data_IF_796932267327
#
_entry.id   IF_796932267327
#
_cell.length_a   1.000
_cell.length_b   1.000
_cell.length_c   1.000
_cell.angle_alpha   90.00
_cell.angle_beta   90.00
_cell.angle_gamma   90.00
#
_symmetry.space_group_name_H-M   'P 1'
#
loop_
_entity.id
_entity.type
_entity.pdbx_description
1 polymer ?
#
# COMPACT_ATOMS: atom_id res chain seq x y z
N UNK A 1 20.43 -13.84 2.91
CA UNK A 1 19.84 -12.95 3.99
C UNK A 1 20.90 -11.97 4.12
N UNK A 2 20.03 -10.26 3.12
CA UNK A 2 21.41 -9.44 3.51
C UNK A 2 21.49 -8.48 5.00
N UNK A 3 22.34 -8.40 5.26
CA UNK A 3 22.89 -7.93 6.62
C UNK A 3 21.65 -6.80 6.97
N UNK A 4 21.21 -6.09 5.43
CA UNK A 4 20.12 -4.98 6.08
C UNK A 4 18.57 -5.84 6.40
N UNK A 5 18.23 -6.86 6.11
CA UNK A 5 17.14 -7.80 6.57
C UNK A 5 17.30 -8.10 7.85
N UNK A 6 18.63 -8.29 8.48
CA UNK A 6 18.59 -8.31 9.37
C UNK A 6 18.59 -7.34 11.03
N UNK A 7 19.02 -5.97 10.65
CA UNK A 7 19.08 -5.06 11.40
C UNK A 7 17.60 -3.83 11.13
N UNK A 8 16.81 -3.95 9.99
CA UNK A 8 15.39 -3.87 9.96
C UNK A 8 14.59 -5.01 10.74
N UNK A 9 14.56 -6.18 10.63
CA UNK A 9 13.81 -7.39 11.35
C UNK A 9 13.99 -7.27 12.66
N UNK A 10 15.64 -6.85 13.42
CA UNK A 10 15.65 -6.84 14.30
C UNK A 10 14.79 -5.38 15.65
N UNK A 11 14.67 -4.54 14.60
CA UNK A 11 13.73 -3.62 15.05
C UNK A 11 12.31 -3.65 15.34
N UNK A 12 12.06 -4.75 14.32
CA UNK A 12 10.36 -4.06 13.71
C UNK A 12 9.96 -5.62 13.67
N UNK A 13 10.36 -7.07 13.84
CA UNK A 13 9.81 -8.06 14.02
C UNK A 13 9.17 -8.81 15.31
N UNK A 14 7.88 -9.57 15.22
CA UNK A 14 8.11 -10.20 16.15
C UNK A 14 8.14 -11.67 16.42
N UNK A 15 9.09 -12.22 15.51
CA UNK A 15 8.82 -13.50 14.93
C UNK A 15 10.80 -13.84 14.79
N UNK A 16 11.76 -13.43 15.39
CA UNK A 16 12.84 -13.90 15.02
C UNK A 16 13.63 -14.25 16.72
N UNK A 17 13.11 -15.76 16.53
CA UNK A 17 14.18 -16.55 17.58
C UNK A 17 15.12 -16.84 16.78
N UNK A 18 16.56 -16.06 17.19
CA UNK A 18 17.82 -16.86 17.04
C UNK A 18 18.63 -16.82 18.18
N UNK A 19 19.11 -17.69 18.47
CA UNK A 19 19.78 -18.49 19.53
C UNK A 19 20.79 -16.85 20.21
N UNK A 20 20.47 -16.66 21.66
CA UNK A 20 22.02 -16.44 22.10
C UNK A 20 22.21 -15.29 21.46
N UNK A 21 22.08 -14.15 22.01
CA UNK A 21 22.98 -12.63 22.36
C UNK A 21 21.99 -11.95 22.28
N UNK A 22 21.55 -11.02 23.27
CA UNK A 22 20.33 -10.39 23.52
C UNK A 22 20.72 -9.24 22.95
N UNK A 23 19.16 -8.86 21.65
CA UNK A 23 19.33 -7.58 21.05
C UNK A 23 17.94 -7.33 20.96
N UNK A 24 17.47 -6.56 21.71
CA UNK A 24 15.99 -6.50 21.89
C UNK A 24 15.64 -5.01 21.27
N UNK A 25 14.92 -4.79 19.81
CA UNK A 25 14.66 -3.38 19.49
C UNK A 25 13.55 -3.51 18.84
N UNK A 26 12.83 -3.84 19.49
CA UNK A 26 10.94 -4.12 19.40
C UNK A 26 10.09 -3.06 20.56
N UNK A 27 8.89 -2.81 19.90
CA UNK A 27 8.07 -1.97 20.94
C UNK A 27 7.36 -3.27 22.17
N UNK A 28 7.20 -4.68 21.38
CA UNK A 28 7.19 -5.36 22.66
C UNK A 28 8.25 -5.83 23.29
N UNK A 29 9.45 -5.75 23.36
CA UNK A 29 10.52 -6.14 23.94
C UNK A 29 10.72 -5.05 24.98
N UNK A 30 10.27 -3.87 24.96
CA UNK A 30 10.00 -2.85 25.83
C UNK A 30 8.73 -2.73 26.71
N UNK A 31 7.94 -3.61 26.28
CA UNK A 31 7.11 -3.86 27.16
C UNK A 31 6.69 -5.48 28.28
N UNK A 32 7.87 -5.89 27.48
CA UNK A 32 8.15 -7.38 28.40
C UNK A 32 9.37 -7.71 28.80
N UNK A 33 10.43 -6.65 28.90
CA UNK A 33 11.80 -6.41 29.68
C UNK A 33 11.42 -5.63 30.93
N UNK A 34 11.46 -6.86 31.93
CA UNK A 34 10.86 -5.24 33.47
C UNK A 34 12.45 -4.12 33.74
N UNK A 35 13.61 -5.20 33.17
CA UNK A 35 14.59 -4.09 33.66
C UNK A 35 14.39 -2.47 32.15
N UNK A 36 14.21 -2.80 30.89
CA UNK A 36 14.06 -2.03 29.97
C UNK A 36 12.50 -0.96 30.17
N UNK A 37 11.74 -2.04 31.14
CA UNK A 37 10.18 -1.19 31.10
C UNK A 37 11.27 0.21 31.98
N UNK A 38 11.68 0.03 33.24
CA UNK A 38 12.38 0.75 34.38
C UNK A 38 13.54 1.90 33.22
N UNK A 39 14.02 2.00 32.60
CA UNK A 39 14.71 2.46 32.28
C UNK A 39 13.98 3.50 30.92
N UNK A 40 13.15 2.85 30.51
CA UNK A 40 12.19 3.68 29.95
C UNK A 40 11.60 4.88 30.42
N UNK A 41 10.95 4.00 31.90
CA UNK A 41 10.87 5.23 32.86
C UNK A 41 11.96 6.29 33.44
N UNK A 42 12.97 6.12 33.40
CA UNK A 42 13.86 6.78 33.32
C UNK A 42 13.91 8.37 32.35
N UNK A 43 13.83 7.78 31.23
CA UNK A 43 13.68 8.98 30.40
C UNK A 43 12.56 9.81 30.51
N UNK A 44 13.17 11.27 30.17
CA UNK A 44 11.98 12.53 30.16
C UNK A 44 10.89 12.02 29.62
N UNK A 45 9.32 12.61 30.30
CA UNK A 45 8.15 11.92 29.72
C UNK A 45 8.01 12.40 27.96
N UNK A 46 8.56 13.67 27.65
CA UNK A 46 8.20 14.38 26.36
C UNK A 46 8.94 13.29 25.18
N UNK A 47 10.43 12.36 26.08
CA UNK A 47 10.80 11.14 24.84
C UNK A 47 10.22 10.05 24.73
N UNK A 48 9.50 9.63 25.97
CA UNK A 48 9.06 8.53 26.43
C UNK A 48 7.17 8.39 25.68
N UNK A 49 6.39 9.59 25.65
CA UNK A 49 5.27 9.46 24.95
C UNK A 49 5.32 8.55 23.53
N UNK A 50 6.12 9.35 22.81
CA UNK A 50 6.69 9.30 21.08
C UNK A 50 6.70 7.58 20.91
N UNK A 51 7.65 7.15 21.94
CA UNK A 51 8.50 5.73 21.77
C UNK A 51 7.36 4.81 22.44
N UNK A 52 6.19 4.83 22.90
CA UNK A 52 5.49 3.77 23.00
C UNK A 52 4.39 3.78 21.82
N UNK A 53 4.35 4.88 21.09
CA UNK A 53 3.66 5.23 19.97
C UNK A 53 3.95 4.47 18.54
N UNK A 54 5.34 3.85 18.76
CA UNK A 54 5.87 2.99 17.56
C UNK A 54 5.13 1.97 16.95
N UNK A 55 4.46 1.80 15.84
CA UNK A 55 3.66 1.08 15.24
C UNK A 55 4.39 -0.27 14.56
N UNK A 56 3.56 -1.43 14.96
CA UNK A 56 4.39 -2.78 14.01
C UNK A 56 4.09 -3.30 13.40
N UNK A 57 4.79 -3.98 12.27
CA UNK A 57 4.21 -4.52 11.14
C UNK A 57 3.23 -5.15 11.52
N UNK A 58 2.42 -5.82 10.78
CA UNK A 58 1.15 -7.03 10.92
C UNK A 58 1.45 -7.99 9.50
N UNK A 59 1.66 -9.09 9.80
CA UNK A 59 1.80 -9.56 8.06
C UNK A 59 0.60 -9.69 7.22
N UNK A 60 -0.86 -9.99 8.40
CA UNK A 60 -2.13 -10.16 7.74
C UNK A 60 -2.85 -8.93 7.71
N UNK A 61 -1.93 -7.64 7.44
CA UNK A 61 -2.31 -6.45 6.99
C UNK A 61 -1.49 -5.43 6.31
N UNK A 62 -1.22 -5.60 4.53
CA UNK A 62 -0.04 -5.42 4.68
C UNK A 62 0.41 -3.55 4.04
N UNK A 63 -0.68 -2.48 4.38
CA UNK A 63 -0.32 -1.75 4.81
C UNK A 63 0.17 -1.36 6.12
N UNK A 64 0.04 -2.08 7.23
CA UNK A 64 1.22 -1.98 8.61
C UNK A 64 2.72 -1.88 8.15
N UNK A 65 3.15 -1.83 7.10
CA UNK A 65 4.58 -2.15 6.61
C UNK A 65 4.47 -0.73 6.78
N UNK A 66 4.36 -0.09 5.36
CA UNK A 66 4.51 1.43 5.10
C UNK A 66 4.08 2.26 6.39
N UNK A 67 3.20 2.02 6.86
CA UNK A 67 2.43 2.50 7.85
C UNK A 67 3.59 2.82 9.35
N UNK A 68 4.43 1.69 9.97
CA UNK A 68 5.45 1.46 10.62
C UNK A 68 6.77 2.48 10.10
N UNK A 69 6.92 2.08 8.77
CA UNK A 69 8.63 2.75 8.16
C UNK A 69 8.04 4.43 8.33
N UNK A 70 7.07 4.80 7.85
CA UNK A 70 6.38 6.25 8.12
C UNK A 70 6.46 6.85 9.65
N UNK A 71 6.14 5.69 10.49
CA UNK A 71 6.44 6.21 12.22
C UNK A 71 7.70 6.27 12.52
N UNK A 72 8.76 5.50 12.05
CA UNK A 72 9.93 5.04 12.37
C UNK A 72 10.85 6.76 11.78
N UNK A 73 10.67 7.21 10.65
CA UNK A 73 11.05 8.10 10.41
C UNK A 73 10.52 9.37 11.06
N UNK A 74 9.34 9.06 11.36
CA UNK A 74 8.76 10.49 12.12
C UNK A 74 9.70 10.80 13.69
N UNK A 75 9.89 9.48 13.96
CA UNK A 75 10.53 9.16 15.49
C UNK A 75 12.07 9.19 15.70
N UNK A 76 13.14 9.51 14.29
CA UNK A 76 14.15 9.68 14.37
C UNK A 76 15.39 10.53 15.23
N UNK A 77 14.63 11.31 15.46
CA UNK A 77 15.43 12.10 16.24
C UNK A 77 15.19 12.04 18.24
N UNK A 78 14.15 11.39 18.06
CA UNK A 78 13.63 11.08 19.44
C UNK A 78 14.71 9.42 19.83
N UNK A 79 14.85 8.50 18.91
CA UNK A 79 14.65 7.06 18.65
C UNK A 79 16.11 7.34 18.87
N UNK A 80 17.04 8.51 18.72
CA UNK A 80 18.95 8.72 18.45
C UNK A 80 18.64 9.38 20.04
N UNK A 81 18.23 9.90 20.54
CA UNK A 81 18.75 10.92 21.77
C UNK A 81 18.10 9.70 23.24
N UNK A 82 17.18 8.56 22.47
CA UNK A 82 16.65 7.88 23.81
C UNK A 82 18.05 6.48 23.86
N UNK A 83 18.47 6.17 22.59
CA UNK A 83 19.19 5.10 22.47
C UNK A 83 20.54 5.64 23.01
N UNK A 84 20.70 6.56 22.99
CA UNK A 84 22.17 7.60 23.49
C UNK A 84 21.94 7.74 24.89
N UNK A 85 21.04 8.42 25.41
CA UNK A 85 20.98 7.97 27.04
C UNK A 85 20.80 6.89 27.36
N UNK A 86 20.65 5.57 26.50
CA UNK A 86 20.67 4.13 26.87
C UNK A 86 22.06 3.87 26.61
N UNK A 87 23.32 4.25 26.16
CA UNK A 87 24.14 3.79 25.74
C UNK A 87 24.17 2.89 24.67
N UNK A 88 23.09 2.88 24.11
CA UNK A 88 22.62 1.88 22.88
C UNK A 88 22.60 2.19 21.57
N UNK A 89 23.84 2.81 21.40
CA UNK A 89 24.15 3.48 20.09
C UNK A 89 24.64 2.25 19.10
N UNK A 90 24.73 0.93 19.13
CA UNK A 90 24.92 0.31 17.99
C UNK A 90 23.33 0.03 17.30
N UNK A 91 22.25 0.16 18.30
CA UNK A 91 21.26 0.10 17.83
C UNK A 91 20.36 1.11 16.84
N UNK A 92 21.21 2.49 16.60
CA UNK A 92 20.50 2.86 15.41
C UNK A 92 21.15 2.62 14.08
N UNK A 93 19.89 2.60 13.39
CA UNK A 93 20.20 2.57 11.97
C UNK A 93 21.21 4.08 11.29
N UNK A 94 22.38 3.40 10.77
CA UNK A 94 23.00 4.53 9.97
C UNK A 94 22.39 5.31 9.22
N UNK A 95 22.67 6.15 8.62
CA UNK A 95 22.36 7.37 7.31
C UNK A 95 21.84 6.71 6.27
N UNK A 96 22.35 5.48 5.66
CA UNK A 96 22.16 4.82 4.66
C UNK A 96 20.71 3.92 4.62
N UNK A 97 20.66 3.52 6.19
CA UNK A 97 19.78 2.43 6.09
C UNK A 97 18.30 3.42 6.31
N UNK A 98 18.78 4.70 6.86
CA UNK A 98 17.02 5.79 7.17
C UNK A 98 16.80 6.37 5.22
N UNK A 99 17.78 6.55 4.66
CA UNK A 99 17.73 6.82 3.37
C UNK A 99 16.83 5.87 2.65
N UNK A 100 17.14 4.51 2.75
CA UNK A 100 16.79 3.55 2.13
C UNK A 100 14.88 3.37 2.74
N UNK A 101 14.94 3.39 4.02
CA UNK A 101 13.66 3.60 4.76
C UNK A 101 12.89 4.78 4.29
N UNK A 102 13.06 5.68 3.48
CA UNK A 102 12.66 7.16 2.89
C UNK A 102 12.26 7.07 1.47
N UNK A 103 13.08 6.17 0.90
CA UNK A 103 12.70 5.94 -0.39
C UNK A 103 11.83 5.25 -0.41
N UNK A 104 12.15 3.64 0.13
CA UNK A 104 10.79 2.41 0.34
C UNK A 104 9.44 3.51 0.85
N UNK A 105 9.09 4.15 1.94
CA UNK A 105 8.04 4.69 1.72
C UNK A 105 7.47 5.55 1.07
N UNK A 106 8.28 6.44 0.05
CA UNK A 106 8.11 7.47 -0.94
C UNK A 106 7.16 6.64 -2.09
N UNK A 107 7.92 5.22 -2.37
CA UNK A 107 7.59 3.86 -3.28
C UNK A 107 6.34 3.76 -2.82
N UNK A 108 6.37 3.49 -1.41
CA UNK A 108 4.77 2.31 -1.66
C UNK A 108 3.93 3.81 -0.80
N UNK A 109 3.60 4.34 -0.37
CA UNK A 109 2.88 5.34 0.00
C UNK A 109 1.31 5.64 -1.39
N UNK A 110 1.60 5.84 -2.78
CA UNK A 110 1.07 5.48 -3.71
C UNK A 110 0.36 4.32 -3.64
N UNK A 111 0.80 3.19 -3.34
CA UNK A 111 0.13 1.99 -3.42
C UNK A 111 -0.62 1.57 -2.16
N UNK A 112 -0.46 2.35 -1.30
CA UNK A 112 -1.38 2.50 0.37
C UNK A 112 -2.46 3.34 0.04
N UNK A 113 -2.47 4.58 -0.48
CA UNK A 113 -3.25 5.29 -0.88
C UNK A 113 -4.57 5.03 -1.60
N UNK A 114 -3.96 4.07 -2.77
CA UNK A 114 -4.93 3.67 -4.04
C UNK A 114 -5.86 2.56 -3.46
N UNK A 115 -5.17 2.01 -2.74
CA UNK A 115 -6.06 0.85 -1.83
C UNK A 115 -7.03 1.53 -0.83
N UNK A 116 -6.69 2.23 0.06
CA UNK A 116 -7.49 3.17 0.93
C UNK A 116 -8.75 3.58 0.74
N UNK A 117 -8.41 3.96 -0.78
CA UNK A 117 -9.49 4.66 -1.38
C UNK A 117 -10.27 3.42 -2.27
N UNK A 118 -9.96 2.61 -2.73
CA UNK A 118 -10.50 1.44 -3.30
C UNK A 118 -11.18 0.50 -2.30
N UNK A 119 -11.40 0.99 -0.93
CA UNK A 119 -11.87 0.29 -0.04
C UNK A 119 -12.92 0.78 1.03
N UNK A 120 -12.90 1.93 -0.16
CA UNK A 120 -14.75 2.99 0.55
C UNK A 120 -15.54 2.10 0.15
N UNK A 121 -16.51 2.09 0.83
CA UNK A 121 -18.05 1.46 0.82
C UNK A 121 -19.33 2.20 0.53
N UNK A 122 -18.90 3.72 1.10
CA UNK A 122 -19.82 4.74 0.46
C UNK A 122 -20.07 5.04 -0.70
N UNK A 123 -19.39 4.96 -1.86
CA UNK A 123 -19.72 5.42 -3.36
C UNK A 123 -18.97 4.20 -4.02
N UNK A 124 -18.95 4.11 -5.49
CA UNK A 124 -18.80 3.44 -6.28
C UNK A 124 -17.04 3.51 -6.84
N UNK A 125 -16.40 2.06 -6.27
CA UNK A 125 -14.89 2.07 -6.33
C UNK A 125 -14.61 1.64 -7.80
N UNK A 126 -14.94 1.09 -8.32
CA UNK A 126 -15.29 0.23 -9.62
C UNK A 126 -14.93 1.19 -10.45
N UNK A 127 -15.68 2.34 -11.18
CA UNK A 127 -14.94 3.08 -12.24
C UNK A 127 -13.81 3.88 -11.95
N UNK A 128 -13.21 3.77 -10.52
CA UNK A 128 -12.13 4.70 -10.29
C UNK A 128 -10.73 3.95 -10.62
N UNK A 129 -10.98 2.14 -10.26
CA UNK A 129 -10.05 1.40 -10.45
C UNK A 129 -8.66 2.03 -11.79
N UNK A 130 -8.94 1.95 -12.95
CA UNK A 130 -8.01 2.25 -13.97
C UNK A 130 -7.69 3.86 -13.40
N UNK A 131 -8.26 5.06 -13.26
CA UNK A 131 -7.42 6.04 -13.52
C UNK A 131 -6.72 6.09 -12.04
N UNK A 132 -7.50 5.20 -10.95
CA UNK A 132 -6.05 5.45 -9.85
C UNK A 132 -4.68 4.60 -10.01
N UNK A 133 -4.68 3.31 -10.77
CA UNK A 133 -3.62 2.76 -11.30
C UNK A 133 -3.03 3.41 -11.94
N UNK A 134 -3.09 4.14 -13.04
CA UNK A 134 -2.54 5.00 -13.55
C UNK A 134 -2.14 6.40 -13.19
N UNK A 135 -3.02 6.69 -12.36
CA UNK A 135 -1.88 7.75 -11.52
C UNK A 135 -1.08 6.91 -10.45
N UNK A 136 -1.02 6.32 -10.16
CA UNK A 136 -0.29 5.81 -9.32
C UNK A 136 1.26 5.10 -9.92
N UNK A 137 0.69 4.61 -11.20
CA UNK A 137 2.11 4.08 -11.65
C UNK A 137 3.00 5.84 -12.17
N UNK A 138 1.96 6.27 -12.83
CA UNK A 138 2.79 7.65 -13.08
C UNK A 138 3.45 8.41 -11.65
N UNK A 139 2.59 8.17 -10.53
CA UNK A 139 3.34 9.07 -9.66
C UNK A 139 4.64 8.31 -8.91
N UNK A 140 5.14 7.15 -8.99
CA UNK A 140 5.83 5.82 -8.42
C UNK A 140 7.39 6.44 -9.71
N UNK A 141 6.93 6.60 -11.35
CA UNK A 141 7.63 6.60 -12.01
C UNK A 141 8.38 8.16 -11.74
N UNK A 142 7.73 9.03 -11.13
CA UNK A 142 8.14 10.72 -10.82
C UNK A 142 9.21 10.46 -9.90
N UNK A 143 8.91 9.26 -8.73
CA UNK A 143 9.83 9.34 -7.82
C UNK A 143 11.73 9.54 -8.47
N UNK A 144 12.37 9.79 -7.74
CA UNK A 144 13.56 9.91 -7.70
C UNK A 144 14.49 9.24 -6.56
N UNK A 145 14.22 7.82 -6.61
CA UNK A 145 15.15 6.86 -5.37
C UNK A 145 16.75 7.74 -5.19
N UNK A 146 17.01 7.75 -4.15
CA UNK A 146 18.68 7.51 -4.03
C UNK A 146 19.38 6.57 -4.02
N UNK A 147 18.72 5.48 -3.34
CA UNK A 147 19.43 4.26 -2.66
C UNK A 147 19.38 3.21 -4.37
N UNK A 148 20.16 2.50 -3.96
CA UNK A 148 20.58 0.95 -4.86
C UNK A 148 19.16 0.23 -4.68
N UNK A 149 18.71 0.19 -3.78
CA UNK A 149 17.37 -0.79 -3.24
C UNK A 149 16.40 0.19 -3.33
N UNK A 150 16.36 1.20 -3.11
CA UNK A 150 14.99 2.31 -3.78
C UNK A 150 14.84 2.02 -5.34
N UNK A 151 16.13 2.31 -6.44
CA UNK A 151 16.16 2.09 -7.41
C UNK A 151 15.27 0.62 -7.97
N UNK A 152 16.10 -0.12 -7.31
CA UNK A 152 15.49 -1.84 -7.47
C UNK A 152 14.20 -1.98 -7.63
N UNK A 153 13.94 -1.42 -6.20
CA UNK A 153 12.05 -1.69 -5.53
C UNK A 153 11.25 -1.01 -6.67
N UNK A 154 11.47 0.04 -7.02
CA UNK A 154 10.83 1.24 -7.89
C UNK A 154 10.74 0.66 -9.54
N UNK A 155 11.58 -0.25 -10.06
CA UNK A 155 11.72 -0.98 -11.31
C UNK A 155 10.78 -2.18 -11.32
N UNK A 156 11.32 -3.10 -9.89
CA UNK A 156 10.27 -4.10 -9.49
C UNK A 156 8.61 -3.78 -9.35
N UNK A 157 8.71 -2.32 -8.65
CA UNK A 157 7.32 -2.36 -8.68
C UNK A 157 6.27 -1.72 -9.73
N UNK A 158 6.91 -1.16 -10.71
CA UNK A 158 6.24 -0.82 -12.23
C UNK A 158 6.55 -2.62 -12.85
N UNK A 159 7.28 -3.18 -12.73
CA UNK A 159 7.47 -4.32 -13.37
C UNK A 159 6.20 -5.40 -13.41
N UNK A 160 5.88 -5.33 -11.78
CA UNK A 160 4.82 -6.10 -10.86
C UNK A 160 3.62 -5.33 -11.11
N UNK A 161 3.44 -4.28 -10.88
CA UNK A 161 2.03 -3.71 -11.23
C UNK A 161 1.70 -3.67 -12.98
N UNK A 162 2.34 -3.48 -14.01
CA UNK A 162 1.94 -3.35 -15.24
C UNK A 162 1.75 -4.92 -15.21
N UNK A 163 2.37 -6.06 -14.66
CA UNK A 163 2.12 -7.21 -15.00
C UNK A 163 0.80 -7.98 -14.28
N UNK A 164 -0.06 -7.72 -13.12
CA UNK A 164 -0.81 -7.19 -12.35
C UNK A 164 -2.26 -6.99 -12.73
N UNK A 165 -2.08 -5.52 -13.29
CA UNK A 165 -3.03 -4.71 -13.27
C UNK A 165 -2.97 -4.18 -14.96
N UNK A 166 -2.39 -5.15 -15.42
CA UNK A 166 -2.38 -4.41 -17.01
C UNK A 166 -4.22 -3.93 -17.88
N UNK A 167 -4.86 -2.80 -17.90
CA UNK A 167 -5.90 -2.22 -17.23
C UNK A 167 -7.07 -2.65 -18.52
N UNK A 168 -6.37 -3.31 -19.66
CA UNK A 168 -6.97 -3.70 -21.13
C UNK A 168 -7.91 -4.58 -20.40
N UNK A 169 -7.35 -5.44 -19.56
CA UNK A 169 -7.88 -6.97 -19.32
C UNK A 169 -9.53 -6.99 -19.02
N UNK A 170 -9.81 -5.79 -18.05
CA UNK A 170 -11.06 -6.11 -17.11
C UNK A 170 -11.84 -5.40 -17.57
N UNK A 171 -13.05 -5.74 -18.31
CA UNK A 171 -14.26 -5.34 -19.32
C UNK A 171 -15.60 -4.41 -17.95
N UNK A 172 -15.40 -4.99 -17.14
CA UNK A 172 -15.73 -4.55 -15.92
C UNK A 172 -15.97 -3.09 -15.60
N UNK A 173 -14.29 -3.05 -15.15
CA UNK A 173 -13.78 -1.77 -14.94
C UNK A 173 -13.07 -1.04 -15.93
N UNK A 174 -12.88 -1.58 -17.05
CA UNK A 174 -13.45 -0.98 -18.11
C UNK A 174 -14.50 0.45 -18.36
N UNK A 175 -15.52 -0.81 -18.40
CA UNK A 175 -16.93 0.01 -19.04
C UNK A 175 -17.34 0.87 -18.20
N UNK A 176 -17.38 0.47 -16.50
CA UNK A 176 -17.61 1.22 -15.70
C UNK A 176 -16.60 2.85 -15.70
N UNK A 177 -15.66 2.53 -15.92
CA UNK A 177 -14.69 4.02 -15.72
C UNK A 177 -15.48 4.67 -16.87
N UNK A 178 -15.45 4.42 -17.73
CA UNK A 178 -15.56 4.78 -19.58
C UNK A 178 -17.17 5.82 -19.32
N UNK A 179 -18.33 5.10 -18.48
CA UNK A 179 -19.39 5.63 -17.76
C UNK A 179 -19.59 6.74 -17.29
N UNK A 180 -18.53 6.56 -15.92
CA UNK A 180 -18.55 7.41 -15.07
C UNK A 180 -18.27 8.95 -15.76
N UNK A 181 -18.81 9.99 -15.74
CA UNK A 181 -18.08 11.72 -16.29
C UNK A 181 -17.34 12.06 -15.60
N UNK A 182 -16.93 11.74 -14.52
CA UNK A 182 -16.01 12.03 -13.40
C UNK A 182 -14.76 12.17 -14.56
N UNK A 183 -14.50 10.60 -15.19
CA UNK A 183 -13.19 9.60 -15.85
C UNK A 183 -13.04 10.14 -17.76
N UNK A 184 -14.32 10.90 -17.66
CA UNK A 184 -14.30 11.33 -19.50
C UNK A 184 -13.33 11.73 -20.33
N UNK A 185 -12.48 12.08 -19.43
CA UNK A 185 -10.81 12.59 -20.07
C UNK A 185 -9.94 11.80 -19.73
N UNK A 186 -10.15 10.73 -18.56
CA UNK A 186 -8.84 9.67 -18.88
C UNK A 186 -8.53 8.86 -20.14
N UNK A 187 -6.89 8.85 -20.55
CA UNK A 187 -7.01 8.27 -21.87
C UNK A 187 -7.19 6.57 -21.42
N UNK A 188 -8.07 6.33 -21.98
CA UNK A 188 -8.31 4.67 -22.19
C UNK A 188 -7.33 3.98 -23.04
N UNK A 189 -6.62 3.10 -23.03
CA UNK A 189 -6.09 1.86 -23.83
C UNK A 189 -7.18 1.28 -24.04
N UNK A 190 -7.60 0.53 -25.32
CA UNK A 190 -8.79 -0.36 -25.92
C UNK A 190 -10.18 0.93 -25.79
N UNK A 191 -9.40 1.93 -26.04
CA UNK A 191 -10.92 2.58 -26.08
C UNK A 191 -12.46 1.85 -27.16
N UNK A 192 -11.69 1.98 -28.56
CA UNK A 192 -12.91 0.83 -29.19
C UNK A 192 -13.16 -0.17 -28.53
N UNK A 193 -12.47 -0.96 -27.87
CA UNK A 193 -13.12 -2.28 -27.52
C UNK A 193 -13.60 -1.88 -26.66
N UNK A 194 -14.00 -0.84 -25.70
CA UNK A 194 -15.00 -0.70 -24.66
C UNK A 194 -16.30 -0.08 -25.47
N UNK A 195 -16.02 1.09 -26.38
CA UNK A 195 -17.13 0.99 -27.13
C UNK A 195 -17.72 0.17 -28.02
N UNK A 196 -17.36 -1.33 -28.16
CA UNK A 196 -17.37 -2.66 -28.90
C UNK A 196 -18.66 -3.10 -27.91
N UNK A 197 -17.86 -3.42 -26.42
CA UNK A 197 -18.42 -4.07 -25.76
C UNK A 197 -19.49 -3.03 -24.95
N UNK A 198 -19.75 -2.15 -25.18
CA UNK A 198 -21.30 -1.09 -24.88
C UNK A 198 -22.22 -1.87 -25.99
N UNK A 199 -21.66 -1.60 -27.12
CA UNK A 199 -22.45 -1.81 -28.46
C UNK A 199 -23.04 -3.02 -28.32
N UNK A 200 -22.68 -4.22 -27.76
CA UNK A 200 -23.12 -5.34 -28.20
C UNK A 200 -24.13 -5.49 -26.81
N UNK A 201 -23.95 -5.31 -25.66
CA UNK A 201 -24.31 -5.60 -24.46
C UNK A 201 -26.10 -4.53 -24.39
N UNK A 202 -25.86 -3.29 -25.15
CA UNK A 202 -27.19 -2.55 -25.62
C UNK A 202 -27.81 -3.53 -26.78
N UNK A 203 -27.26 -4.12 -27.72
CA UNK A 203 -27.91 -4.92 -28.75
C UNK A 203 -28.46 -6.25 -27.89
N UNK A 204 -28.17 -6.61 -27.05
CA UNK A 204 -28.09 -8.03 -26.45
C UNK A 204 -29.44 -7.75 -25.59
N UNK A 205 -29.47 -6.61 -24.53
CA UNK A 205 -30.73 -6.26 -24.23
C UNK A 205 -31.95 -5.53 -25.11
N UNK A 206 -31.94 -4.88 -25.90
CA UNK A 206 -32.68 -4.71 -26.74
C UNK A 206 -33.53 -5.91 -27.56
N UNK A 207 -32.85 -7.30 -28.05
CA UNK A 207 -33.22 -8.70 -28.38
C UNK A 207 -34.26 -9.14 -27.33
N UNK A 208 -33.19 -9.10 -25.47
CA UNK A 208 -34.11 -9.76 -24.90
C UNK A 208 -35.32 -9.13 -24.30
N UNK A 209 -35.42 -7.84 -24.28
CA UNK A 209 -36.70 -6.88 -24.12
C UNK A 209 -37.76 -6.56 -25.09
N UNK A 210 -37.41 -7.61 -26.44
CA UNK A 210 -38.56 -7.32 -27.10
C UNK A 210 -39.51 -7.61 -26.74
N UNK A 211 -40.96 -7.10 -26.73
CA UNK A 211 -41.97 -7.64 -26.25
C UNK A 211 -41.84 -9.03 -27.68
N UNK A 212 -42.78 -10.92 -26.35
CA UNK A 212 -42.94 -11.45 -27.64
C UNK A 212 -44.53 -10.97 -27.96
N UNK A 213 -44.87 -11.18 -28.99
CA UNK A 213 -45.53 -10.76 -30.02
C UNK A 213 -46.20 -11.95 -30.06
N UNK A 214 -46.88 -12.63 -28.96
CA UNK A 214 -47.92 -13.53 -28.79
C UNK A 214 -49.61 -13.12 -28.63
N UNK A 215 -50.08 -12.42 -29.11
CA UNK A 215 -51.67 -11.81 -29.81
C UNK A 215 -52.04 -12.94 -30.20
N UNK A 216 -52.44 -14.41 -29.87
CA UNK A 216 -52.79 -14.95 -30.06
C UNK A 216 -54.09 -14.94 -30.56
N UNK A 217 -54.24 -14.52 -31.80
CA UNK A 217 -55.66 -13.91 -32.12
C UNK A 217 -57.05 -15.07 -31.48
N UNK A 218 -57.65 -14.90 -31.43
CA UNK A 218 -59.01 -15.84 -30.62
C UNK A 218 -60.02 -15.10 -31.73
N UNK A 219 -59.94 -16.02 -32.76
CA UNK A 219 -60.98 -16.13 -33.72
C UNK A 219 -61.96 -16.93 -32.77
N UNK A 220 -63.17 -15.86 -32.71
CA UNK A 220 -64.18 -16.75 -31.89
C UNK A 220 -65.54 -16.55 -33.54
N UNK A 221 -66.07 -17.71 -33.33
CA UNK A 221 -66.96 -18.13 -34.15
C UNK A 221 -68.39 -17.32 -34.59
#
# INVERSE_FOLDING_TARGET
>A
MNIYERRISLVCSPYHKFSGKESLTSSQDFKHSVLESDKLRSLPAEQRIPLLHLKQDVPTRWNSTVIMIERLIEMKNVLTEALTALSRVADLLDEMEWNILLDCSQLLNPLKEVTEQLSGENYSTISMVIPLIKCMVHVIEQQLPTTAVGILLQSKLLTTVEKRFSLARNKIAAISTFLDPRFKHVPFDGLNDVKQWIQEEIAQDIQKNSPSTSRKSKTTC
#
